data_IF_852905328200
#
_entry.id   IF_852905328200
#
_cell.length_a   1.000
_cell.length_b   1.000
_cell.length_c   1.000
_cell.angle_alpha   90.00
_cell.angle_beta   90.00
_cell.angle_gamma   90.00
#
_symmetry.space_group_name_H-M   'P 1'
#
loop_
_entity.id
_entity.type
_entity.pdbx_description
1 polymer ?
#
# COMPACT_ATOMS: atom_id res chain seq x y z
N UNK A 1 -4.99 -15.23 3.12
CA UNK A 1 -4.64 -14.02 3.59
C UNK A 1 -4.17 -13.41 2.69
N UNK A 2 -5.03 -12.49 1.63
CA UNK A 2 -4.43 -11.29 0.59
C UNK A 2 -3.95 -10.33 1.63
N UNK A 3 -2.80 -9.25 1.05
CA UNK A 3 -2.41 -8.40 1.55
C UNK A 3 -2.13 -7.40 0.36
N UNK A 4 -2.28 -6.18 0.94
CA UNK A 4 -2.65 -4.70 0.41
C UNK A 4 -1.02 -4.04 0.67
N UNK A 5 -0.02 -3.50 -0.14
CA UNK A 5 0.85 -2.30 0.16
C UNK A 5 0.63 -1.16 -0.54
N UNK A 6 1.36 0.18 -0.21
CA UNK A 6 0.81 1.29 -0.17
C UNK A 6 2.11 2.27 -0.04
N UNK A 7 3.20 2.31 -0.65
CA UNK A 7 4.74 2.82 -0.36
C UNK A 7 5.25 4.04 -1.49
N UNK A 8 5.50 4.86 -0.27
CA UNK A 8 6.53 5.67 -0.69
C UNK A 8 7.49 5.46 -1.26
N UNK A 9 8.14 5.78 -2.95
CA UNK A 9 9.14 6.12 -3.75
C UNK A 9 10.51 6.63 -2.73
N UNK A 10 10.29 7.62 -1.98
CA UNK A 10 11.13 8.53 -1.56
C UNK A 10 11.11 8.35 0.28
N UNK A 11 10.75 7.17 0.67
CA UNK A 11 10.55 7.12 2.36
C UNK A 11 12.18 7.14 2.58
N UNK A 12 12.62 8.12 3.63
CA UNK A 12 13.88 8.25 4.38
C UNK A 12 13.47 7.00 5.22
N UNK A 13 12.86 6.58 5.82
CA UNK A 13 12.76 5.44 7.09
C UNK A 13 12.42 4.35 6.47
N UNK A 14 11.85 3.90 5.27
CA UNK A 14 11.86 2.57 4.36
C UNK A 14 12.38 2.72 3.26
N UNK A 15 13.65 1.76 2.84
CA UNK A 15 14.12 1.86 1.64
C UNK A 15 13.10 1.23 0.91
N UNK A 16 13.45 1.71 -0.98
CA UNK A 16 13.05 0.81 -1.66
C UNK A 16 13.42 -0.94 -1.89
N UNK A 17 14.29 -1.12 -1.65
CA UNK A 17 15.28 -1.95 -1.97
C UNK A 17 14.25 -3.14 -0.20
N UNK A 18 13.56 -2.61 0.77
CA UNK A 18 13.04 -3.30 1.36
C UNK A 18 11.21 -4.28 1.15
N UNK A 19 11.38 -3.05 0.22
CA UNK A 19 10.05 -3.33 -0.07
C UNK A 19 9.79 -4.57 -1.46
N UNK A 20 10.69 -4.21 -2.29
CA UNK A 20 11.11 -5.58 -3.28
C UNK A 20 11.45 -7.18 -2.52
N UNK A 21 12.35 -6.27 -1.66
CA UNK A 21 12.83 -7.96 -0.80
C UNK A 21 11.55 -8.41 -0.15
N UNK A 22 10.49 -7.64 0.28
CA UNK A 22 9.10 -8.07 0.93
C UNK A 22 8.35 -8.47 0.27
N UNK A 23 8.59 -8.29 -1.46
CA UNK A 23 7.79 -8.94 -2.39
C UNK A 23 7.88 -10.13 -2.86
N UNK A 24 9.27 -10.08 -2.85
CA UNK A 24 9.79 -11.38 -3.39
C UNK A 24 9.59 -12.11 -2.47
N UNK A 25 10.18 -12.36 -1.52
CA UNK A 25 9.51 -13.06 -0.11
C UNK A 25 7.96 -13.76 0.07
N UNK A 26 7.45 -12.72 -0.20
CA UNK A 26 6.11 -13.16 0.27
C UNK A 26 5.50 -13.65 -1.18
N UNK A 27 5.87 -13.41 -2.46
CA UNK A 27 5.72 -14.11 -3.79
C UNK A 27 6.30 -15.75 -3.32
N UNK A 28 7.29 -16.03 -3.17
CA UNK A 28 7.98 -17.21 -2.69
C UNK A 28 7.30 -17.84 -1.66
N UNK A 29 6.11 -17.38 -0.97
CA UNK A 29 5.73 -18.32 0.14
C UNK A 29 4.28 -18.54 -0.50
N UNK A 30 4.26 -18.13 -1.78
CA UNK A 30 2.42 -17.98 -2.25
C UNK A 30 1.43 -17.21 -1.98
N UNK A 31 1.92 -16.22 -1.47
CA UNK A 31 1.13 -15.25 -0.96
C UNK A 31 0.75 -14.21 -2.03
N UNK A 32 -0.59 -13.62 -1.64
CA UNK A 32 -1.66 -13.24 -2.75
C UNK A 32 -1.23 -11.79 -2.41
N UNK A 33 -0.22 -11.14 -3.06
CA UNK A 33 -0.43 -9.60 -2.81
C UNK A 33 -0.18 -8.47 -3.77
N UNK A 34 -0.70 -7.59 -3.22
CA UNK A 34 -1.04 -6.37 -3.95
C UNK A 34 -0.05 -5.22 -3.86
N UNK A 35 0.95 -4.80 -4.45
CA UNK A 35 1.49 -3.52 -3.62
C UNK A 35 1.45 -2.34 -5.15
N UNK A 36 1.51 -1.04 -4.30
CA UNK A 36 1.62 -0.37 -5.39
C UNK A 36 2.47 0.65 -4.79
N UNK A 37 4.15 1.12 -5.72
CA UNK A 37 4.61 2.07 -4.95
C UNK A 37 4.36 3.58 -5.68
N UNK A 38 4.59 4.57 -4.83
CA UNK A 38 3.95 6.43 -5.01
C UNK A 38 5.36 7.38 -5.55
N UNK A 39 5.18 7.28 -6.71
CA UNK A 39 6.19 8.15 -6.81
C UNK A 39 6.60 9.37 -6.57
N UNK A 40 7.64 9.83 -6.08
CA UNK A 40 7.81 10.77 -5.14
C UNK A 40 7.09 11.14 -4.04
N UNK A 41 6.28 10.51 -3.48
CA UNK A 41 6.11 10.41 -2.20
C UNK A 41 6.87 9.92 -1.24
N UNK A 42 6.71 10.50 0.25
CA UNK A 42 7.79 11.02 1.16
C UNK A 42 7.01 9.85 1.95
N UNK A 43 7.49 9.20 3.57
CA UNK A 43 7.24 9.07 4.54
C UNK A 43 5.94 9.64 4.83
N UNK A 44 4.60 9.29 5.01
CA UNK A 44 3.46 9.33 5.88
C UNK A 44 2.79 10.01 4.82
N UNK A 45 3.01 10.31 3.26
CA UNK A 45 1.96 11.15 2.43
C UNK A 45 0.48 10.94 2.75
N UNK A 46 0.33 9.63 2.79
CA UNK A 46 -1.68 9.87 2.96
C UNK A 46 -2.01 10.27 4.58
N UNK A 47 -1.42 11.21 5.27
CA UNK A 47 -1.36 11.34 6.34
C UNK A 47 -1.87 12.94 6.03
N UNK A 48 -3.36 13.30 5.94
CA UNK A 48 -3.46 14.93 5.69
C UNK A 48 -2.86 15.97 7.05
N UNK A 49 -2.48 15.21 8.38
CA UNK A 49 -2.19 16.41 9.32
C UNK A 49 -0.65 16.23 9.28
N UNK A 50 -0.01 15.57 8.12
CA UNK A 50 1.46 15.66 8.05
C UNK A 50 2.33 16.49 7.30
N UNK A 51 3.28 17.21 6.86
CA UNK A 51 4.06 17.54 6.13
C UNK A 51 4.27 17.30 4.88
N UNK A 52 4.37 15.82 4.44
CA UNK A 52 4.73 14.77 3.31
C UNK A 52 3.28 14.65 2.77
N UNK A 53 2.33 15.35 2.84
CA UNK A 53 0.62 15.06 2.37
C UNK A 53 0.83 15.14 1.03
N UNK A 54 0.69 14.42 0.58
CA UNK A 54 0.61 14.35 -1.29
C UNK A 54 -1.48 14.09 -1.10
N UNK A 55 -2.38 14.79 -2.14
CA UNK A 55 -4.12 14.33 -2.03
C UNK A 55 -3.97 13.61 -2.44
N UNK A 56 -3.35 13.27 -3.93
CA UNK A 56 -3.56 12.42 -5.00
C UNK A 56 -3.39 11.22 -4.61
N UNK A 57 -1.73 10.90 -4.47
CA UNK A 57 -1.99 9.56 -3.54
C UNK A 57 -2.31 9.29 -2.59
N UNK A 58 -2.79 9.97 -1.80
CA UNK A 58 -3.52 10.03 -0.29
C UNK A 58 -5.04 8.86 -0.46
N UNK A 59 -5.95 10.25 -1.77
CA UNK A 59 -6.95 9.10 -2.66
C UNK A 59 -6.74 8.04 -3.12
N UNK A 60 -6.00 7.94 -3.84
CA UNK A 60 -5.64 6.78 -4.31
C UNK A 60 -5.35 5.46 -3.81
N UNK A 61 -4.81 5.71 -2.27
CA UNK A 61 -4.41 4.66 -1.06
C UNK A 61 -5.89 4.32 -0.11
N UNK A 62 -6.74 5.30 -0.30
CA UNK A 62 -7.77 5.12 0.24
C UNK A 62 -8.72 4.47 -0.52
N UNK A 63 -8.81 4.46 -1.75
CA UNK A 63 -9.85 3.86 -2.91
C UNK A 63 -9.26 2.10 -2.75
N UNK A 64 -7.56 2.30 -3.48
CA UNK A 64 -7.32 0.84 -3.22
C UNK A 64 -7.48 -0.05 -1.70
N UNK A 65 -7.39 0.73 -0.47
CA UNK A 65 -8.04 0.05 0.89
C UNK A 65 -9.72 -0.06 0.51
N UNK A 66 -10.19 0.55 0.23
CA UNK A 66 -11.80 0.54 0.16
C UNK A 66 -11.62 -0.55 -0.78
N UNK A 67 -11.61 -0.79 -1.93
CA UNK A 67 -11.77 -1.87 -2.74
C UNK A 67 -11.38 -3.05 -2.37
N UNK A 68 -9.80 -3.04 -2.17
CA UNK A 68 -9.26 -4.33 -1.50
C UNK A 68 -10.07 -5.12 -0.15
N UNK A 69 -10.82 -4.11 0.64
CA UNK A 69 -11.68 -4.63 1.75
C UNK A 69 -13.07 -5.40 1.50
N UNK A 70 -13.52 -4.69 0.10
CA UNK A 70 -14.78 -4.87 -0.94
C UNK A 70 -14.60 -6.30 -1.64
N UNK A 71 -13.31 -6.67 -1.25
CA UNK A 71 -12.75 -8.00 -2.20
C UNK A 71 -13.16 -9.01 -1.05
N UNK A 72 -12.76 -8.71 -0.42
CA UNK A 72 -11.89 -10.16 0.78
C UNK A 72 -12.70 -9.99 2.43
N UNK A 73 -13.68 -9.04 2.00
CA UNK A 73 -14.09 -8.98 3.87
C UNK A 73 -15.82 -9.25 3.44
N UNK A 74 -16.47 -9.05 2.10
CA UNK A 74 -17.59 -9.30 2.09
C UNK A 74 -17.74 -10.76 2.58
N UNK A 75 -18.77 -10.62 3.54
CA UNK A 75 -19.81 -11.84 3.56
C UNK A 75 -20.59 -12.26 2.71
N UNK A 76 -20.82 -13.65 2.13
CA UNK A 76 -21.93 -13.62 1.67
C UNK A 76 -23.17 -13.05 2.22
N UNK A 77 -24.21 -12.26 1.86
CA UNK A 77 -25.27 -12.07 2.29
C UNK A 77 -26.37 -13.38 2.49
N UNK A 78 -26.50 -13.53 3.44
CA UNK A 78 -27.69 -14.27 4.26
C UNK A 78 -28.86 -14.24 3.28
#
# INVERSE_FOLDING_TARGET
>A
MPILGNFASNDPVVPLDSFKAFDAKMYSLGKDIDIKIYAGAKHGFSDPSGQSFDAVAAADVWQRAIGFLNMHLVHPSR
#
